data_IF_558485473683
#
_entry.id   IF_558485473683
#
_cell.length_a   1.000
_cell.length_b   1.000
_cell.length_c   1.000
_cell.angle_alpha   90.00
_cell.angle_beta   90.00
_cell.angle_gamma   90.00
#
_symmetry.space_group_name_H-M   'P 1'
#
loop_
_entity.id
_entity.type
_entity.pdbx_description
1 polymer ?
#
# COMPACT_ATOMS: atom_id res chain seq x y z
N UNK A 1 10.06 58.45 5.47
CA UNK A 1 9.82 57.23 4.77
C UNK A 1 10.15 56.01 4.98
N UNK A 2 8.97 55.59 6.28
CA UNK A 2 9.52 54.18 6.71
C UNK A 2 9.33 53.00 6.75
N UNK A 3 9.74 51.87 6.43
CA UNK A 3 10.11 50.51 6.44
C UNK A 3 8.19 49.75 6.17
N UNK A 4 8.80 48.79 5.68
CA UNK A 4 9.43 47.33 5.59
C UNK A 4 8.52 46.60 5.18
N UNK A 5 8.77 45.57 3.78
CA UNK A 5 8.26 44.75 2.84
C UNK A 5 7.67 43.57 3.94
N UNK A 6 6.84 43.03 4.13
CA UNK A 6 5.88 42.22 4.73
C UNK A 6 5.85 41.05 4.29
N UNK A 7 6.41 39.80 5.00
CA UNK A 7 6.30 38.73 4.13
C UNK A 7 5.24 37.96 5.00
N UNK A 8 4.01 37.56 3.93
CA UNK A 8 3.42 35.97 3.88
C UNK A 8 2.33 36.11 2.51
N UNK A 9 2.23 34.40 2.33
CA UNK A 9 1.77 34.43 0.89
C UNK A 9 0.11 34.56 1.24
N UNK A 10 -0.36 34.56 0.04
CA UNK A 10 -1.87 34.06 0.20
C UNK A 10 -2.03 33.56 -1.50
N UNK A 11 -1.30 31.92 -1.93
CA UNK A 11 -2.07 31.08 -2.58
C UNK A 11 -3.21 31.50 -3.58
N UNK A 12 -3.31 31.68 -4.73
CA UNK A 12 -4.50 31.52 -5.64
C UNK A 12 -5.10 30.16 -5.41
N UNK A 13 -6.31 30.48 -4.87
CA UNK A 13 -7.54 29.58 -4.14
C UNK A 13 -7.58 28.37 -5.67
N UNK A 14 -7.41 27.39 -5.27
CA UNK A 14 -7.45 25.97 -6.04
C UNK A 14 -9.00 25.74 -6.01
N UNK A 15 -9.21 25.84 -7.45
CA UNK A 15 -10.61 24.89 -7.96
C UNK A 15 -11.61 25.94 -8.08
N UNK A 16 -12.39 26.98 -9.11
CA UNK A 16 -13.41 27.25 -9.76
C UNK A 16 -14.53 25.93 -9.21
N UNK A 17 -14.81 25.39 -8.18
CA UNK A 17 -16.17 24.57 -8.00
C UNK A 17 -17.32 24.23 -9.29
N UNK A 18 -16.94 23.60 -9.90
CA UNK A 18 -17.98 23.36 -11.05
C UNK A 18 -18.62 22.69 -10.83
N UNK A 19 -19.87 23.07 -10.32
CA UNK A 19 -20.99 22.55 -10.17
C UNK A 19 -21.39 21.03 -10.94
N UNK A 20 -21.65 20.34 -10.67
CA UNK A 20 -22.06 18.85 -10.42
C UNK A 20 -23.22 18.74 -11.80
N UNK A 21 -22.67 19.10 -12.88
CA UNK A 21 -23.75 18.87 -13.72
C UNK A 21 -23.49 17.89 -14.62
N UNK A 22 -24.48 17.20 -14.17
CA UNK A 22 -24.77 15.55 -15.14
C UNK A 22 -23.68 14.60 -14.86
N UNK A 23 -23.91 13.16 -14.92
CA UNK A 23 -22.66 12.30 -14.80
C UNK A 23 -22.38 12.29 -16.61
N UNK A 24 -21.31 13.20 -16.90
CA UNK A 24 -20.64 13.25 -18.35
C UNK A 24 -20.02 11.79 -18.40
N UNK A 25 -20.16 10.80 -18.89
CA UNK A 25 -20.25 9.63 -19.06
C UNK A 25 -18.95 9.55 -19.13
N UNK A 26 -18.20 9.03 -18.03
CA UNK A 26 -16.55 9.09 -18.24
C UNK A 26 -15.84 8.08 -19.32
N UNK A 27 -15.61 8.74 -20.87
CA UNK A 27 -15.40 8.13 -21.67
C UNK A 27 -14.99 6.59 -21.12
N UNK A 28 -15.49 5.56 -21.48
CA UNK A 28 -15.28 3.98 -21.39
C UNK A 28 -13.98 3.84 -21.80
N UNK A 29 -13.10 3.81 -20.84
CA UNK A 29 -11.39 3.93 -20.96
C UNK A 29 -10.63 2.48 -21.41
N UNK A 30 -11.79 1.43 -21.52
CA UNK A 30 -11.36 -0.10 -21.42
C UNK A 30 -12.10 -0.74 -22.18
N UNK A 31 -11.74 -1.55 -23.16
CA UNK A 31 -11.87 -1.82 -24.49
C UNK A 31 -12.47 -3.21 -24.02
N UNK A 32 -13.41 -4.03 -24.31
CA UNK A 32 -14.02 -5.46 -24.01
C UNK A 32 -12.77 -6.32 -24.20
N UNK A 33 -12.03 -6.43 -25.26
CA UNK A 33 -10.97 -6.82 -25.54
C UNK A 33 -9.58 -7.08 -23.61
N UNK A 34 -9.53 -5.30 -23.43
CA UNK A 34 -8.78 -5.05 -21.89
C UNK A 34 -9.53 -6.13 -20.97
N UNK A 35 -10.83 -6.41 -20.80
CA UNK A 35 -11.20 -7.26 -20.09
C UNK A 35 -11.02 -8.47 -20.23
N UNK A 36 -11.30 -8.95 -21.24
CA UNK A 36 -11.11 -10.50 -21.69
C UNK A 36 -9.53 -10.82 -21.91
N UNK A 37 -8.53 -10.09 -21.83
CA UNK A 37 -7.05 -10.46 -21.40
C UNK A 37 -7.10 -10.07 -19.68
N UNK A 38 -7.55 -9.20 -19.14
CA UNK A 38 -7.64 -9.41 -17.80
C UNK A 38 -7.95 -10.37 -16.97
N UNK A 39 -9.38 -10.78 -17.25
CA UNK A 39 -9.53 -12.35 -17.27
C UNK A 39 -8.99 -13.41 -17.20
N UNK A 40 -8.00 -13.44 -18.63
CA UNK A 40 -7.12 -14.32 -19.09
C UNK A 40 -6.09 -14.42 -17.66
N UNK A 41 -5.31 -13.33 -17.70
CA UNK A 41 -4.53 -12.86 -16.86
C UNK A 41 -4.51 -13.13 -14.95
N UNK A 42 -5.42 -12.84 -15.00
CA UNK A 42 -6.03 -13.00 -13.80
C UNK A 42 -6.74 -14.87 -13.57
N UNK A 43 -7.21 -15.72 -14.41
CA UNK A 43 -7.12 -17.20 -14.02
C UNK A 43 -5.35 -17.66 -14.48
N UNK A 44 -4.43 -17.16 -15.90
CA UNK A 44 -3.38 -17.82 -15.50
C UNK A 44 -2.38 -17.27 -14.50
N UNK A 45 -2.49 -16.57 -13.90
CA UNK A 45 -1.94 -16.10 -12.73
C UNK A 45 -2.82 -16.10 -10.74
N UNK A 46 -3.30 -17.70 -10.98
CA UNK A 46 -3.95 -17.37 -9.69
C UNK A 46 -3.35 -17.00 -8.56
N UNK A 47 -3.81 -15.93 -7.69
CA UNK A 47 -3.06 -15.67 -6.34
C UNK A 47 -2.26 -16.59 -5.39
N UNK A 48 -1.19 -16.41 -5.60
CA UNK A 48 -0.93 -17.14 -4.29
C UNK A 48 -0.75 -17.09 -3.12
N UNK A 49 -1.69 -17.31 -2.17
CA UNK A 49 -1.87 -17.13 -0.81
C UNK A 49 -0.61 -17.49 0.02
N UNK A 50 0.19 -16.45 0.12
CA UNK A 50 0.95 -16.34 1.19
C UNK A 50 0.59 -16.63 2.33
N UNK A 51 0.24 -17.88 2.96
CA UNK A 51 -0.42 -17.61 4.55
C UNK A 51 0.64 -17.32 5.31
N UNK A 52 0.39 -16.44 5.85
CA UNK A 52 1.16 -15.54 6.76
C UNK A 52 1.73 -17.13 8.07
N UNK A 53 2.87 -17.64 8.68
CA UNK A 53 2.57 -18.37 9.74
C UNK A 53 2.34 -17.54 10.89
N UNK A 54 1.51 -18.03 11.74
CA UNK A 54 1.37 -17.35 13.13
C UNK A 54 1.69 -18.62 13.67
N UNK A 55 2.40 -17.99 15.15
CA UNK A 55 2.27 -18.83 16.12
C UNK A 55 1.30 -18.77 16.87
N UNK A 56 1.86 -19.71 17.80
CA UNK A 56 0.37 -20.35 18.74
C UNK A 56 -0.12 -19.12 19.72
N UNK A 57 0.86 -17.99 20.15
CA UNK A 57 0.01 -16.93 20.56
C UNK A 57 -0.10 -16.16 19.87
N UNK A 58 -0.44 -16.24 18.72
CA UNK A 58 -1.30 -15.38 17.60
C UNK A 58 -0.64 -14.37 17.09
N UNK A 59 0.42 -13.80 17.05
CA UNK A 59 1.63 -13.31 16.35
C UNK A 59 2.55 -14.02 14.99
N UNK A 60 3.07 -12.93 14.38
CA UNK A 60 3.54 -13.85 12.81
C UNK A 60 4.31 -14.53 13.13
N UNK A 61 4.76 -16.20 12.88
CA UNK A 61 5.90 -16.82 12.81
C UNK A 61 7.38 -15.75 12.09
N UNK A 62 8.18 -15.90 12.63
CA UNK A 62 9.04 -16.40 13.99
C UNK A 62 8.62 -15.11 15.09
N UNK A 63 7.35 -14.75 16.11
CA UNK A 63 7.14 -14.11 17.72
C UNK A 63 8.79 -14.08 17.85
N UNK A 64 8.93 -13.24 19.05
CA UNK A 64 9.78 -12.52 20.13
C UNK A 64 10.20 -14.15 20.61
N UNK A 65 9.30 -15.08 21.12
CA UNK A 65 9.74 -15.96 21.98
C UNK A 65 10.66 -17.45 20.94
N UNK A 66 10.32 -17.46 19.77
CA UNK A 66 10.67 -18.02 18.86
C UNK A 66 12.20 -17.57 18.22
N UNK A 67 12.15 -16.32 18.44
CA UNK A 67 13.34 -15.62 17.99
C UNK A 67 14.50 -15.58 19.17
N UNK A 68 13.92 -15.47 20.22
CA UNK A 68 15.06 -15.70 21.61
C UNK A 68 15.30 -16.88 21.80
N UNK A 69 14.68 -18.09 21.25
CA UNK A 69 14.89 -19.40 21.40
C UNK A 69 15.83 -19.77 20.23
N UNK A 70 15.61 -19.63 19.07
CA UNK A 70 16.75 -19.39 18.35
C UNK A 70 18.13 -19.06 18.42
N UNK A 71 17.85 -17.80 18.78
CA UNK A 71 19.14 -17.14 19.78
C UNK A 71 19.69 -17.71 20.66
N UNK A 72 19.63 -18.21 21.72
CA UNK A 72 19.76 -19.52 22.98
C UNK A 72 20.51 -20.57 22.21
N UNK A 73 19.73 -21.38 20.99
CA UNK A 73 20.20 -22.43 20.32
C UNK A 73 21.41 -21.98 19.61
N UNK A 74 21.18 -21.07 18.69
CA UNK A 74 22.34 -20.58 18.31
C UNK A 74 23.72 -20.35 19.51
N UNK A 75 23.71 -19.69 20.29
CA UNK A 75 25.03 -19.60 20.97
C UNK A 75 25.42 -20.63 21.89
N UNK A 76 24.36 -21.27 22.12
CA UNK A 76 24.76 -22.73 22.61
C UNK A 76 25.40 -23.71 21.72
N UNK A 77 25.47 -23.85 20.76
CA UNK A 77 25.59 -24.34 19.37
C UNK A 77 27.36 -23.92 18.89
N UNK A 78 27.29 -22.64 19.31
CA UNK A 78 28.80 -22.00 18.69
C UNK A 78 29.87 -22.08 20.09
N UNK A 79 29.52 -22.00 20.98
CA UNK A 79 30.18 -22.82 22.29
C UNK A 79 30.83 -23.81 22.46
N UNK A 80 30.37 -24.76 21.60
CA UNK A 80 31.08 -26.00 21.34
C UNK A 80 32.32 -26.17 20.73
#
# INVERSE_FOLDING_TARGET
MPNRPDDQPNDPEPAARKTLGKPEQLPHLVSDQDVEDADDMLFAHPPRVVRRWVCGCGADYPCTDVLFARLVKATAEAGE
#
